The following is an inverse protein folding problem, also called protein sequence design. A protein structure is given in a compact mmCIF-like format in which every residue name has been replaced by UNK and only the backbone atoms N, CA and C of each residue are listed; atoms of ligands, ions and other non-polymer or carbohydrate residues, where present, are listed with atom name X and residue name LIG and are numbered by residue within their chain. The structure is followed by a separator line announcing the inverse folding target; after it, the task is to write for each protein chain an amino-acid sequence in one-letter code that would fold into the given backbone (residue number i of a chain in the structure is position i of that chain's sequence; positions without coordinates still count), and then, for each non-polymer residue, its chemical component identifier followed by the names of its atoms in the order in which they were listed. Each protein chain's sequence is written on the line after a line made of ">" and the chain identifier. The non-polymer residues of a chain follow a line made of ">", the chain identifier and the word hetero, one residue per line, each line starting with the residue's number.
data_IF_368907264081
#
_entry.id   IF_368907264081
#
_cell.length_a   1.000
_cell.length_b   1.000
_cell.length_c   1.000
_cell.angle_alpha   90.00
_cell.angle_beta   90.00
_cell.angle_gamma   90.00
#
_symmetry.space_group_name_H-M   'P 1'
#
loop_
_entity.id
_entity.type
_entity.pdbx_description
1 polymer ?
#
# COMPACT_ATOMS: atom_id res chain seq x y z
N UNK A 1 15.55 16.53 15.65
CA UNK A 1 15.42 15.67 16.40
C UNK A 1 15.15 14.30 15.43
N UNK A 2 16.09 13.21 15.36
CA UNK A 2 15.61 12.21 14.25
C UNK A 2 14.81 11.05 15.05
N UNK A 3 13.51 11.39 13.96
CA UNK A 3 12.89 10.44 14.30
C UNK A 3 13.05 9.08 14.72
N UNK A 4 12.34 8.68 15.73
CA UNK A 4 12.22 6.78 15.55
C UNK A 4 12.21 5.91 14.28
N UNK A 5 12.81 5.18 14.20
CA UNK A 5 13.46 4.11 13.14
C UNK A 5 11.70 3.89 12.35
N UNK A 6 11.93 3.55 11.69
CA UNK A 6 10.61 3.49 10.61
C UNK A 6 9.89 2.34 10.75
N UNK A 7 10.39 0.86 11.31
CA UNK A 7 9.93 -0.51 12.23
C UNK A 7 9.51 -0.17 13.45
N UNK A 8 9.73 0.63 13.97
CA UNK A 8 9.42 1.08 15.60
C UNK A 8 7.66 1.56 15.30
N UNK A 9 7.72 2.90 14.36
CA UNK A 9 6.76 3.14 13.80
C UNK A 9 5.49 2.66 12.98
N UNK A 10 5.87 1.44 13.04
CA UNK A 10 4.77 0.74 12.24
C UNK A 10 4.68 -0.58 12.53
N UNK A 11 5.18 -0.67 14.04
CA UNK A 11 4.47 -2.10 15.14
C UNK A 11 3.66 -1.47 15.46
N UNK A 12 3.10 -0.14 15.71
CA UNK A 12 1.64 0.17 16.56
C UNK A 12 1.07 0.74 15.99
N UNK A 13 0.49 0.73 15.15
CA UNK A 13 -0.24 1.74 13.97
C UNK A 13 -1.79 1.31 13.77
N UNK A 14 -1.91 2.53 13.88
CA UNK A 14 -3.71 2.53 14.38
C UNK A 14 -4.59 2.62 13.53
N UNK A 15 -4.16 2.19 12.26
CA UNK A 15 -5.20 2.86 10.96
C UNK A 15 -4.28 1.93 9.69
N UNK A 16 -5.25 1.78 8.45
CA UNK A 16 -4.62 1.50 7.21
C UNK A 16 -3.26 2.25 7.14
N UNK A 17 -2.79 1.54 5.52
CA UNK A 17 -1.52 1.82 5.41
C UNK A 17 -1.94 2.76 3.88
N UNK A 18 -2.00 4.15 4.12
CA UNK A 18 -2.73 4.94 2.81
C UNK A 18 -1.43 4.61 1.57
N UNK A 19 -1.75 4.68 0.50
CA UNK A 19 -1.54 4.26 -1.34
C UNK A 19 -1.91 5.49 -2.07
N UNK A 20 -1.58 6.79 -2.17
CA UNK A 20 -1.84 7.96 -2.66
C UNK A 20 -1.73 7.78 -4.06
N UNK A 21 -2.61 8.22 -4.73
CA UNK A 21 -2.35 8.73 -5.83
C UNK A 21 -1.87 9.38 -6.56
N UNK A 22 -1.11 9.18 -7.29
CA UNK A 22 -0.44 10.57 -7.99
C UNK A 22 -1.50 11.30 -8.79
N UNK A 23 -1.73 13.14 -8.57
CA UNK A 23 -2.62 13.31 -9.15
C UNK A 23 -1.63 14.08 -10.78
N UNK A 24 -2.45 13.93 -12.05
CA UNK A 24 -1.87 14.89 -12.93
C UNK A 24 -3.42 15.79 -13.44
N UNK A 25 -2.63 17.03 -13.82
CA UNK A 25 -3.20 18.32 -14.84
C UNK A 25 -4.05 17.56 -15.52
N UNK A 26 -4.54 18.28 -17.05
CA UNK A 26 -5.29 18.41 -18.18
C UNK A 26 -3.98 17.97 -19.16
N UNK A 27 -3.13 18.83 -19.25
CA UNK A 27 -1.73 18.63 -19.85
C UNK A 27 -1.07 17.03 -19.74
N UNK A 28 -1.45 16.46 -18.55
CA UNK A 28 -0.62 15.43 -17.85
C UNK A 28 0.68 15.59 -16.94
N UNK A 29 1.21 16.73 -17.24
CA UNK A 29 1.74 16.66 -15.83
C UNK A 29 1.56 16.35 -14.51
N UNK A 30 2.44 16.62 -13.63
CA UNK A 30 1.98 15.80 -12.24
C UNK A 30 1.48 17.23 -11.43
N UNK A 31 0.26 17.01 -11.09
CA UNK A 31 -0.58 18.44 -10.52
C UNK A 31 -0.19 17.81 -8.20
N UNK A 32 0.83 18.94 -7.80
CA UNK A 32 1.23 18.73 -6.79
C UNK A 32 0.34 19.56 -5.94
N UNK A 33 -0.32 20.36 -6.01
CA UNK A 33 -1.21 20.76 -5.54
C UNK A 33 -2.83 19.80 -5.26
N UNK A 34 -3.33 19.71 -6.38
CA UNK A 34 -4.07 18.51 -6.07
C UNK A 34 -3.36 17.17 -5.13
N UNK A 35 -2.04 16.64 -5.53
CA UNK A 35 -1.63 15.30 -4.85
C UNK A 35 -1.51 15.95 -3.05
N UNK A 36 -1.78 17.29 -3.01
CA UNK A 36 -1.09 17.80 -1.63
C UNK A 36 -2.31 17.49 -0.67
N UNK A 37 -3.52 17.85 -1.58
CA UNK A 37 -5.03 18.05 -0.93
C UNK A 37 -4.99 16.54 -0.86
N UNK A 38 -4.65 15.02 -1.60
CA UNK A 38 -5.48 13.58 -1.44
C UNK A 38 -4.82 13.39 -0.44
N UNK A 39 -2.77 13.83 -0.12
CA UNK A 39 -2.76 12.95 1.09
C UNK A 39 -2.76 14.13 2.19
N UNK A 40 -3.27 15.05 2.36
CA UNK A 40 -4.15 15.92 3.44
C UNK A 40 -5.36 15.21 4.15
N UNK A 41 -6.37 14.99 3.18
CA UNK A 41 -7.67 14.15 3.48
C UNK A 41 -7.16 12.46 3.90
N UNK A 42 -6.20 12.21 3.06
CA UNK A 42 -5.62 11.00 3.97
C UNK A 42 -5.44 11.09 5.74
N UNK A 43 -4.29 12.02 5.87
CA UNK A 43 -4.06 11.79 7.21
C UNK A 43 -5.42 12.33 8.24
N UNK A 44 -5.84 13.07 7.73
CA UNK A 44 -6.95 13.94 8.05
C UNK A 44 -8.28 13.01 8.47
N UNK A 45 -8.32 11.66 7.56
CA UNK A 45 -9.21 10.46 7.97
C UNK A 45 -8.34 9.89 8.63
N UNK A 46 -7.29 9.94 9.27
CA UNK A 46 -6.43 8.79 10.14
C UNK A 46 -5.47 7.70 9.58
N UNK A 47 -4.88 8.27 8.34
CA UNK A 47 -3.74 7.16 7.32
C UNK A 47 -2.67 6.91 8.92
N UNK A 48 -1.85 5.29 8.70
CA UNK A 48 -1.29 5.48 9.43
C UNK A 48 0.25 5.65 9.51
N UNK A 49 -0.06 5.16 8.43
CA UNK A 49 1.28 5.88 6.92
C UNK A 49 1.01 6.15 5.53
N UNK A 50 1.90 6.94 4.97
CA UNK A 50 1.51 7.45 3.41
C UNK A 50 2.48 6.63 2.74
N UNK A 51 2.16 5.62 2.02
CA UNK A 51 3.40 5.00 1.00
C UNK A 51 3.30 5.71 -0.59
N UNK A 52 3.91 6.42 -0.60
CA UNK A 52 4.20 7.50 -2.07
C UNK A 52 5.04 7.00 -3.11
N UNK A 53 3.89 7.49 -4.45
CA UNK A 53 4.56 6.84 -5.62
C UNK A 53 4.75 5.28 -5.69
N UNK A 54 4.16 4.37 -5.05
CA UNK A 54 4.16 2.96 -5.02
C UNK A 54 3.26 2.72 -6.13
N UNK A 55 2.59 1.31 -6.46
CA UNK A 55 1.81 0.65 -7.64
C UNK A 55 0.86 1.42 -7.72
N UNK A 56 0.33 1.85 -6.51
CA UNK A 56 -1.65 2.89 -6.91
C UNK A 56 -0.85 4.12 -7.08
N UNK A 57 0.34 4.90 -6.85
CA UNK A 57 0.73 5.96 -7.11
C UNK A 57 1.62 5.99 -8.38
N UNK A 58 1.02 5.35 -9.67
CA UNK A 58 1.79 4.59 -10.84
C UNK A 58 3.69 5.11 -11.09
N UNK A 59 4.31 4.92 -9.89
CA UNK A 59 5.43 4.81 -10.01
C UNK A 59 6.56 4.15 -11.60
N UNK A 60 5.55 3.40 -12.05
CA UNK A 60 6.10 2.90 -13.64
C UNK A 60 5.83 4.11 -14.45
N UNK A 61 4.80 5.18 -13.97
CA UNK A 61 4.54 6.29 -15.25
C UNK A 61 5.67 7.39 -14.67
N UNK A 62 6.17 7.38 -13.60
CA UNK A 62 6.82 9.01 -13.54
C UNK A 62 8.32 9.10 -13.33
N UNK A 63 9.02 10.15 -14.12
CA UNK A 63 10.50 10.01 -14.40
C UNK A 63 11.03 10.52 -12.73
N UNK A 64 11.99 10.12 -12.87
CA UNK A 64 12.75 10.74 -11.70
C UNK A 64 13.16 11.85 -11.00
N UNK A 65 12.55 12.70 -11.85
CA UNK A 65 12.46 14.34 -10.90
C UNK A 65 10.77 14.61 -10.32
N UNK A 66 9.97 13.56 -11.43
CA UNK A 66 8.48 14.15 -10.88
C UNK A 66 8.42 13.23 -9.58
N UNK A 67 9.08 11.46 -9.58
CA UNK A 67 9.22 10.96 -8.36
C UNK A 67 9.73 12.04 -7.38
N UNK A 68 10.83 12.73 -7.22
CA UNK A 68 11.22 13.24 -6.07
C UNK A 68 10.32 14.58 -5.85
N UNK A 69 9.82 14.68 -6.77
CA UNK A 69 9.46 16.06 -6.57
C UNK A 69 7.75 15.77 -5.54
N UNK A 70 6.80 14.43 -5.97
CA UNK A 70 6.11 13.55 -5.49
C UNK A 70 5.88 13.12 -4.12
N UNK A 71 7.18 12.73 -3.75
CA UNK A 71 7.96 12.23 -2.57
C UNK A 71 8.03 13.43 -1.83
N UNK A 72 8.96 14.66 -2.19
CA UNK A 72 9.36 15.61 -1.26
C UNK A 72 7.38 16.34 -0.75
N UNK A 73 6.61 16.45 -1.78
CA UNK A 73 5.27 17.10 -1.49
C UNK A 73 4.46 15.97 -0.71
N UNK A 74 4.49 14.40 -0.72
CA UNK A 74 4.24 14.09 0.60
C UNK A 74 4.68 14.12 2.02
N UNK A 75 6.47 14.59 2.09
CA UNK A 75 6.84 14.05 2.97
C UNK A 75 6.52 15.86 4.12
N UNK A 76 6.42 16.85 3.33
CA UNK A 76 6.21 18.13 3.74
C UNK A 76 4.21 18.20 3.69
N UNK A 77 3.73 17.88 3.29
CA UNK A 77 2.43 17.69 3.56
C UNK A 77 2.16 16.50 4.91
N UNK A 78 2.69 15.73 5.30
CA UNK A 78 2.79 14.88 6.62
C UNK A 78 3.03 15.84 7.36
N UNK A 79 4.01 16.26 7.34
CA UNK A 79 4.77 17.27 8.67
C UNK A 79 5.28 16.92 9.86
N UNK A 80 5.51 15.14 9.45
CA UNK A 80 6.19 14.02 10.40
C UNK A 80 5.07 13.62 11.40
N UNK A 81 3.48 13.71 10.74
CA UNK A 81 2.72 13.15 11.61
C UNK A 81 2.32 11.87 11.57
N UNK A 82 2.38 11.07 10.03
CA UNK A 82 2.98 9.77 9.83
C UNK A 82 4.02 9.38 9.24
N UNK A 83 4.60 8.43 9.24
CA UNK A 83 5.60 8.03 8.24
C UNK A 83 5.46 7.79 7.30
N UNK A 84 6.48 8.12 6.09
CA UNK A 84 6.03 8.60 4.34
C UNK A 84 7.23 7.24 4.25
N UNK A 85 6.48 6.75 3.43
CA UNK A 85 7.49 5.75 2.73
C UNK A 85 7.09 5.22 0.60
N UNK A 86 8.66 5.68 0.37
CA UNK A 86 8.66 5.92 -1.30
C UNK A 86 8.90 4.81 -1.65
N UNK A 87 8.34 4.43 -2.88
CA UNK A 87 8.89 3.57 -3.58
C UNK A 87 9.99 3.72 -4.28
N UNK A 88 10.43 2.27 -4.96
CA UNK A 88 11.69 2.15 -5.11
C UNK A 88 11.89 0.55 -6.27
N UNK A 89 12.76 0.61 -7.45
CA UNK A 89 11.92 -0.78 -8.17
C UNK A 89 13.27 -0.54 -9.42
N UNK A 90 12.49 -1.24 -10.51
CA UNK A 90 13.15 -1.53 -11.98
C UNK A 90 14.74 -2.54 -11.62
N UNK A 91 15.33 -2.25 -12.55
CA UNK A 91 16.52 -2.82 -12.24
C UNK A 91 17.44 -2.44 -10.99
N UNK A 92 18.47 -3.46 -10.47
CA UNK A 92 19.15 -2.67 -9.23
C UNK A 92 19.89 -1.42 -9.54
N UNK A 93 20.24 -1.11 -10.81
CA UNK A 93 20.94 0.51 -10.55
C UNK A 93 19.65 1.77 -11.25
N UNK A 94 18.62 1.01 -10.84
CA UNK A 94 17.83 2.27 -11.42
C UNK A 94 17.22 2.13 -9.78
N UNK A 95 16.80 1.30 -9.16
CA UNK A 95 16.18 0.99 -7.58
C UNK A 95 16.90 1.88 -6.90
N UNK A 96 18.12 1.51 -7.03
CA UNK A 96 19.11 2.61 -6.41
C UNK A 96 19.39 4.45 -6.49
N UNK A 97 19.20 4.47 -7.36
CA UNK A 97 18.69 5.69 -8.03
C UNK A 97 17.76 6.51 -6.89
N UNK A 98 16.41 5.72 -7.46
CA UNK A 98 15.33 6.18 -6.84
C UNK A 98 15.21 5.89 -5.48
N UNK A 99 15.71 4.69 -4.71
CA UNK A 99 16.08 5.31 -3.46
C UNK A 99 17.28 6.29 -2.95
N UNK A 100 17.73 6.55 -3.47
CA UNK A 100 18.52 8.15 -3.18
C UNK A 100 17.51 8.90 -3.34
N UNK A 101 16.76 9.20 -4.14
CA UNK A 101 15.95 10.21 -4.56
C UNK A 101 15.27 10.39 -3.54
N UNK A 102 14.68 9.14 -2.86
CA UNK A 102 13.53 9.05 -1.85
C UNK A 102 14.35 9.89 -0.30
N UNK A 103 15.35 9.05 -0.07
CA UNK A 103 16.12 9.86 0.57
C UNK A 103 16.46 11.36 0.75
N UNK A 104 17.13 11.75 -0.58
CA UNK A 104 16.88 13.32 -0.53
C UNK A 104 15.65 14.48 -0.60
N UNK A 105 14.68 13.62 -0.53
CA UNK A 105 13.03 13.88 -0.63
C UNK A 105 13.01 13.95 0.81
N UNK A 106 13.47 13.32 1.67
CA UNK A 106 13.31 13.23 3.03
C UNK A 106 12.17 12.36 3.49
N UNK A 107 11.88 10.94 2.84
CA UNK A 107 11.33 9.63 2.92
C UNK A 107 11.68 9.21 4.29
N UNK A 108 10.81 8.73 5.07
CA UNK A 108 11.23 7.81 6.34
C UNK A 108 11.74 5.67 5.79
N UNK A 109 11.12 5.84 5.01
CA UNK A 109 11.78 4.78 4.76
C UNK A 109 11.73 4.32 3.08
N UNK A 110 11.58 2.81 2.76
CA UNK A 110 11.21 2.22 1.34
C UNK A 110 10.17 1.01 0.81
N UNK A 111 9.97 1.40 -0.17
CA UNK A 111 9.17 -0.01 -0.31
C UNK A 111 9.62 -0.46 -2.10
N UNK A 112 10.89 -1.23 -1.59
CA UNK A 112 11.17 -1.76 -2.48
C UNK A 112 10.33 -3.01 -3.75
N UNK A 113 9.88 -2.39 -4.71
CA UNK A 113 8.93 -3.37 -5.76
C UNK A 113 10.33 -4.25 -6.34
N UNK A 114 9.44 -4.95 -7.15
CA UNK A 114 10.32 -6.15 -8.15
C UNK A 114 11.18 -5.95 -8.87
N UNK A 115 12.01 -6.31 -9.01
CA UNK A 115 13.10 -6.30 -10.40
C UNK A 115 11.92 -6.45 -11.85
N UNK A 116 12.39 -5.43 -12.88
CA UNK A 116 11.19 -5.33 -14.12
C UNK A 116 11.56 -6.18 -15.24
N UNK A 117 10.72 -6.99 -15.29
CA UNK A 117 10.89 -8.06 -16.46
C UNK A 117 11.68 -9.48 -16.09
N UNK A 118 12.33 -9.69 -15.08
CA UNK A 118 13.76 -10.41 -14.91
C UNK A 118 12.68 -11.09 -14.16
N UNK A 119 13.12 -12.25 -14.47
CA UNK A 119 12.89 -13.61 -13.53
C UNK A 119 14.12 -14.13 -12.92
N UNK A 120 14.32 -13.76 -11.83
CA UNK A 120 15.65 -14.27 -11.18
C UNK A 120 15.64 -15.14 -10.17
N UNK A 121 17.05 -15.76 -10.13
CA UNK A 121 17.11 -16.92 -8.78
C UNK A 121 17.45 -16.27 -7.48
N UNK A 122 17.21 -16.86 -6.50
CA UNK A 122 17.59 -16.35 -5.02
C UNK A 122 17.92 -15.71 -4.48
N UNK A 123 19.28 -16.10 -4.95
CA UNK A 123 20.61 -15.21 -4.48
C UNK A 123 20.68 -13.98 -5.16
N UNK A 124 20.24 -13.80 -6.92
CA UNK A 124 19.63 -12.80 -7.60
C UNK A 124 18.82 -11.64 -7.04
N UNK A 125 18.04 -12.08 -6.75
CA UNK A 125 16.73 -11.75 -5.76
C UNK A 125 17.64 -10.76 -4.63
N UNK A 126 18.14 -11.74 -3.34
CA UNK A 126 18.59 -11.35 -2.27
C UNK A 126 19.97 -10.47 -2.97
N UNK A 127 21.08 -10.34 -3.70
CA UNK A 127 21.52 -9.59 -4.29
C UNK A 127 21.40 -7.77 -4.24
N UNK A 128 20.12 -8.25 -5.19
CA UNK A 128 19.31 -7.01 -5.84
C UNK A 128 18.90 -6.23 -4.36
N UNK A 129 17.67 -6.73 -3.59
CA UNK A 129 17.69 -5.75 -2.16
C UNK A 129 18.92 -5.59 -1.13
N UNK A 130 19.66 -6.66 -1.24
CA UNK A 130 20.75 -5.87 -0.45
C UNK A 130 21.45 -4.67 -0.94
N UNK A 131 21.32 -4.49 -2.30
CA UNK A 131 22.52 -3.24 -2.53
C UNK A 131 21.52 -2.23 -2.69
N UNK A 132 20.17 -2.34 -2.96
CA UNK A 132 19.43 -1.30 -2.22
C UNK A 132 19.45 -0.52 -1.19
N UNK A 133 19.25 -1.46 -0.12
CA UNK A 133 18.93 -1.49 1.53
C UNK A 133 20.21 -0.70 1.89
N UNK A 134 21.50 -1.05 0.89
CA UNK A 134 22.81 -0.84 1.10
C UNK A 134 23.39 0.96 0.54
N UNK A 135 22.06 0.91 -0.28
CA UNK A 135 22.36 2.43 -0.87
C UNK A 135 22.35 3.70 -0.19
N UNK A 136 21.78 3.57 0.54
CA UNK A 136 21.18 4.39 1.59
C UNK A 136 20.91 4.20 3.18
N UNK A 137 20.43 5.05 3.92
CA UNK A 137 20.46 5.05 5.44
C UNK A 137 18.58 5.14 5.61
N UNK A 138 17.45 4.78 4.66
CA UNK A 138 16.55 4.22 5.15
C UNK A 138 16.00 2.82 5.36
N UNK A 139 15.16 2.49 6.11
CA UNK A 139 14.69 1.48 6.36
C UNK A 139 14.07 0.83 4.64
N UNK A 140 14.00 -0.49 4.90
CA UNK A 140 13.21 -1.06 3.37
C UNK A 140 12.49 -2.21 3.75
N UNK A 141 11.10 -1.93 3.20
CA UNK A 141 10.58 -3.24 2.90
C UNK A 141 10.52 -4.16 1.82
N UNK A 142 10.52 -5.22 1.34
CA UNK A 142 10.95 -6.08 0.35
C UNK A 142 9.40 -6.23 0.04
N UNK A 143 8.95 -6.07 -1.23
CA UNK A 143 7.82 -6.74 -1.86
C UNK A 143 7.81 -7.58 -2.85
N UNK A 144 7.02 -8.69 -1.98
CA UNK A 144 7.07 -9.75 -3.00
C UNK A 144 5.83 -10.13 -3.86
N UNK A 145 6.21 -10.25 -5.07
CA UNK A 145 5.20 -9.96 -6.24
C UNK A 145 5.54 -10.98 -7.56
N UNK A 146 4.42 -10.84 -8.19
CA UNK A 146 5.01 -11.73 -9.75
C UNK A 146 6.12 -12.14 -9.72
N UNK A 147 6.91 -11.66 -10.43
CA UNK A 147 8.63 -12.36 -11.07
C UNK A 147 9.15 -11.94 -9.62
N UNK A 148 9.23 -11.77 -8.35
CA UNK A 148 10.07 -11.71 -7.24
C UNK A 148 9.39 -12.79 -6.03
N UNK A 149 8.82 -13.89 -5.80
CA UNK A 149 8.33 -14.80 -5.10
C UNK A 149 9.85 -15.84 -4.33
N UNK A 150 9.65 -15.14 -3.09
CA UNK A 150 10.58 -15.81 -2.02
C UNK A 150 10.68 -16.78 -1.32
N UNK A 151 11.74 -17.53 -1.19
CA UNK A 151 11.67 -19.04 -0.36
C UNK A 151 11.73 -18.57 1.33
N UNK A 152 11.13 -19.27 1.88
CA UNK A 152 11.41 -18.66 3.53
C UNK A 152 13.12 -18.65 3.56
N UNK A 153 14.18 -19.70 3.47
CA UNK A 153 15.37 -19.23 3.66
C UNK A 153 15.92 -17.61 2.91
N UNK A 154 15.42 -17.55 2.05
CA UNK A 154 15.65 -15.81 1.31
C UNK A 154 15.38 -14.89 1.78
N UNK A 155 14.42 -14.86 2.04
CA UNK A 155 13.49 -14.23 3.36
C UNK A 155 13.93 -13.93 5.12
N UNK A 156 14.51 -15.10 5.06
CA UNK A 156 15.48 -14.99 6.68
C UNK A 156 16.86 -14.37 6.34
N UNK A 157 17.39 -14.38 5.22
CA UNK A 157 18.08 -13.96 4.75
C UNK A 157 18.46 -12.20 4.47
N UNK A 158 17.24 -11.85 4.31
CA UNK A 158 16.34 -10.43 3.99
C UNK A 158 16.45 -10.12 5.19
N UNK A 159 15.36 -10.80 6.14
CA UNK A 159 15.64 -10.41 7.44
C UNK A 159 16.58 -10.52 8.75
N UNK A 160 17.59 -10.78 8.18
CA UNK A 160 19.10 -10.80 8.53
C UNK A 160 19.91 -9.22 8.11
N UNK A 161 19.83 -8.77 7.06
CA UNK A 161 20.33 -8.00 6.24
C UNK A 161 19.92 -6.49 6.79
N UNK A 162 21.31 -5.32 7.28
CA UNK A 162 20.61 -4.34 7.89
C UNK A 162 19.96 -3.41 6.62
N UNK A 163 19.13 -2.67 7.40
CA UNK A 163 17.77 -1.73 7.22
C UNK A 163 16.81 -2.50 6.10
N UNK A 164 16.88 -3.69 6.32
CA UNK A 164 15.42 -4.92 6.20
C UNK A 164 14.84 -5.04 6.88
N UNK A 165 13.62 -4.41 6.83
CA UNK A 165 12.43 -3.84 8.32
C UNK A 165 11.21 -5.10 7.95
N UNK A 166 11.11 -5.21 6.76
CA UNK A 166 10.28 -6.06 6.67
C UNK A 166 9.75 -6.90 5.46
N UNK A 167 8.57 -7.78 5.05
CA UNK A 167 8.22 -8.48 3.51
C UNK A 167 6.53 -8.01 3.59
N UNK A 168 6.25 -7.04 2.25
CA UNK A 168 5.29 -6.94 1.85
C UNK A 168 4.83 -8.02 0.80
N UNK A 169 4.07 -9.13 1.16
CA UNK A 169 3.47 -10.09 0.44
C UNK A 169 2.16 -9.58 -0.57
N UNK A 170 2.23 -9.63 -2.07
CA UNK A 170 0.98 -9.52 -3.02
C UNK A 170 1.47 -10.55 -4.20
N UNK A 171 1.75 -11.61 -3.79
CA UNK A 171 1.75 -13.26 -4.12
C UNK A 171 0.30 -13.87 -3.97
N UNK A 172 0.14 -13.92 -2.59
CA UNK A 172 -0.71 -14.25 -1.98
C UNK A 172 -0.76 -15.71 -1.98
N UNK A 173 -0.24 -16.14 -1.40
CA UNK A 173 -0.13 -18.03 -1.30
C UNK A 173 0.17 -18.07 0.30
N UNK A 174 -0.81 -18.57 0.85
CA UNK A 174 -0.76 -18.37 2.28
C UNK A 174 -0.31 -19.27 3.11
N UNK A 175 -0.01 -20.57 2.64
CA UNK A 175 0.69 -21.11 3.10
C UNK A 175 2.26 -21.53 2.62
N UNK A 176 2.57 -20.70 1.38
CA UNK A 176 3.86 -19.88 1.47
C UNK A 176 4.22 -18.97 2.68
N UNK A 177 3.44 -17.67 2.83
CA UNK A 177 3.97 -17.05 3.66
C UNK A 177 3.26 -17.84 5.02
N UNK A 178 3.08 -18.60 4.97
CA UNK A 178 2.79 -18.94 7.17
C UNK A 178 4.12 -19.98 7.41
N UNK A 179 4.86 -20.49 5.90
CA UNK A 179 6.05 -21.25 6.11
C UNK A 179 7.32 -19.77 6.45
N UNK A 180 6.94 -18.66 5.69
CA UNK A 180 7.92 -17.32 6.06
C UNK A 180 8.23 -16.88 7.10
N UNK A 181 6.93 -16.90 7.96
CA UNK A 181 6.69 -16.22 8.86
C UNK A 181 7.11 -17.02 9.93
N UNK A 182 7.11 -18.19 9.90
CA UNK A 182 7.86 -19.38 10.31
C UNK A 182 9.10 -19.99 10.65
N UNK A 183 9.81 -19.62 9.19
CA UNK A 183 11.02 -19.89 9.16
C UNK A 183 12.00 -18.26 9.79
N UNK A 184 11.67 -17.21 9.86
CA UNK A 184 11.76 -16.25 10.09
C UNK A 184 11.73 -15.80 11.58
N UNK A 185 10.90 -16.20 12.02
CA UNK A 185 10.58 -16.36 13.81
C UNK A 185 11.58 -17.34 14.41
N UNK A 186 11.51 -18.52 13.79
CA UNK A 186 12.68 -19.19 14.26
C UNK A 186 13.84 -18.86 14.31
N UNK A 187 14.59 -18.29 13.19
CA UNK A 187 16.10 -18.13 12.89
C UNK A 187 16.45 -16.84 13.58
N UNK A 188 15.11 -16.05 13.69
CA UNK A 188 15.74 -14.43 14.16
C UNK A 188 14.66 -14.25 15.93
N UNK A 189 14.97 -14.98 16.48
CA UNK A 189 14.13 -14.99 17.86
C UNK A 189 13.99 -13.60 18.25
N UNK A 190 12.95 -12.92 18.59
CA UNK A 190 12.97 -11.48 19.18
C UNK A 190 13.26 -10.07 17.98
N UNK A 191 13.54 -10.80 17.15
CA UNK A 191 13.53 -9.66 16.06
C UNK A 191 12.48 -8.97 15.30
N UNK A 192 12.36 -8.01 15.32
CA UNK A 192 11.23 -7.09 15.04
C UNK A 192 10.63 -6.79 13.55
N UNK A 193 10.87 -7.80 12.76
CA UNK A 193 10.47 -7.97 11.20
C UNK A 193 9.18 -7.66 10.86
N UNK A 194 9.01 -6.79 10.13
CA UNK A 194 7.55 -6.50 10.23
C UNK A 194 6.81 -7.68 8.40
N UNK A 195 5.61 -8.04 8.41
CA UNK A 195 4.73 -8.15 7.60
C UNK A 195 3.49 -7.53 7.13
N UNK A 196 3.21 -7.81 6.14
CA UNK A 196 2.30 -6.81 5.31
C UNK A 196 1.65 -7.52 4.16
N UNK A 197 -0.07 -7.57 4.44
CA UNK A 197 -0.67 -7.95 3.27
C UNK A 197 -0.44 -7.14 2.18
N UNK A 198 0.06 -7.01 1.26
CA UNK A 198 0.14 -6.53 -0.29
C UNK A 198 -0.41 -6.33 -1.46
N UNK A 199 -1.57 -7.89 -1.28
CA UNK A 199 -2.31 -8.20 -2.60
C UNK A 199 -3.51 -6.48 -2.64
N UNK A 200 -3.75 -6.65 -4.02
CA UNK A 200 -4.47 -5.51 -4.57
C UNK A 200 -6.10 -4.78 -4.08
N UNK A 201 -6.25 -5.74 -2.92
CA UNK A 201 -7.59 -6.10 -1.98
C UNK A 201 -6.71 -6.52 -0.75
N UNK A 202 -6.22 -6.14 -0.18
CA UNK A 202 -5.55 -7.00 0.98
C UNK A 202 -6.75 -7.72 2.06
N UNK A 203 -7.81 -6.62 1.90
CA UNK A 203 -8.97 -6.79 2.90
C UNK A 203 -9.65 -8.07 2.37
N UNK A 204 -9.79 -8.59 1.53
CA UNK A 204 -10.81 -10.20 1.24
C UNK A 204 -9.42 -11.10 1.93
N UNK A 205 -8.60 -11.22 2.14
CA UNK A 205 -7.45 -12.20 3.00
C UNK A 205 -6.87 -11.77 4.45
N UNK A 206 -7.90 -10.71 4.56
CA UNK A 206 -7.54 -9.82 6.21
C UNK A 206 -7.55 -10.80 7.31
N UNK A 207 -8.82 -11.69 7.05
CA UNK A 207 -9.08 -13.01 8.22
C UNK A 207 -7.61 -13.82 8.05
N UNK A 208 -7.22 -14.25 7.00
CA UNK A 208 -6.39 -15.46 6.76
C UNK A 208 -4.90 -14.67 7.40
N UNK A 209 -4.47 -13.71 6.91
CA UNK A 209 -3.14 -13.07 7.17
C UNK A 209 -2.99 -12.73 8.61
N UNK A 210 -4.31 -12.17 9.25
CA UNK A 210 -4.36 -12.05 10.54
C UNK A 210 -3.58 -13.48 11.36
N UNK A 211 -4.58 -14.43 10.76
CA UNK A 211 -4.65 -15.83 11.33
C UNK A 211 -3.09 -16.02 11.63
N UNK A 212 -2.23 -15.79 10.57
CA UNK A 212 -0.92 -16.19 10.45
C UNK A 212 0.28 -15.19 11.17
N UNK A 213 -0.25 -13.91 11.94
CA UNK A 213 0.31 -13.42 12.08
C UNK A 213 0.53 -12.44 11.59
N UNK A 214 0.00 -11.70 10.32
CA UNK A 214 -0.11 -10.68 9.21
C UNK A 214 -0.86 -9.29 9.44
N UNK A 215 -0.44 -8.82 10.48
CA UNK A 215 -1.85 -7.68 10.46
C UNK A 215 -1.42 -6.75 9.98
N UNK A 216 -0.48 -5.76 9.67
CA UNK A 216 -0.32 -4.83 8.65
C UNK A 216 -1.08 -4.89 7.07
N UNK A 217 -1.42 -4.16 6.69
CA UNK A 217 -2.10 -4.39 5.16
C UNK A 217 -1.89 -2.55 4.19
N UNK A 218 -1.83 -3.15 3.26
CA UNK A 218 -2.18 -2.07 2.31
C UNK A 218 -3.49 -1.58 1.73
N UNK A 219 -4.49 -0.73 1.97
CA UNK A 219 -5.71 -0.46 1.75
C UNK A 219 -5.76 0.58 0.23
N UNK A 220 -6.09 -0.27 -0.75
CA UNK A 220 -6.29 0.54 -1.68
C UNK A 220 -7.99 1.77 -1.54
N UNK A 221 -8.34 1.16 -1.15
CA UNK A 221 -9.94 1.77 -0.65
C UNK A 221 -9.97 3.05 0.16
N UNK A 222 -8.46 2.69 1.41
CA UNK A 222 -9.07 3.95 1.81
C UNK A 222 -8.46 5.24 0.85
N UNK A 223 -7.55 5.26 -0.02
CA UNK A 223 -7.57 6.31 -0.91
C UNK A 223 -8.95 7.59 -1.27
N UNK A 224 -9.79 6.17 -1.69
CA UNK A 224 -11.11 6.94 -1.93
C UNK A 224 -12.42 6.86 -1.10
N UNK A 225 -12.22 5.73 -0.27
CA UNK A 225 -13.46 5.69 0.97
C UNK A 225 -13.04 5.45 2.12
N UNK A 226 -12.04 6.40 3.19
CA UNK A 226 -11.35 6.51 4.04
C UNK A 226 -12.21 5.56 4.81
N UNK A 227 -13.78 5.91 5.29
CA UNK A 227 -14.80 5.45 6.22
C UNK A 227 -15.09 4.23 5.99
N UNK A 228 -14.96 4.00 5.22
CA UNK A 228 -15.15 2.12 4.80
C UNK A 228 -14.08 1.03 5.00
N UNK A 229 -12.72 2.09 4.81
CA UNK A 229 -12.04 1.12 5.29
C UNK A 229 -11.40 1.34 6.87
N UNK A 230 -11.19 2.34 7.14
CA UNK A 230 -11.33 2.52 8.29
C UNK A 230 -12.06 1.64 9.58
N UNK A 231 -14.08 1.56 8.71
CA UNK A 231 -14.57 0.50 9.45
C UNK A 231 -14.08 -0.85 9.46
N UNK A 232 -13.83 -0.98 7.87
CA UNK A 232 -13.12 -2.74 8.16
C UNK A 232 -12.02 -3.18 8.82
N UNK A 233 -10.84 -1.78 8.84
CA UNK A 233 -9.68 -1.93 9.86
C UNK A 233 -9.87 -2.08 11.53
N UNK A 234 -10.96 -1.57 11.84
CA UNK A 234 -11.65 -1.59 13.38
C UNK A 234 -12.13 -2.84 13.36
N UNK A 235 -13.03 -3.12 12.81
CA UNK A 235 -13.59 -4.56 12.98
C UNK A 235 -12.54 -5.65 12.93
N UNK A 236 -11.62 -5.74 11.94
CA UNK A 236 -10.99 -6.45 11.91
C UNK A 236 -9.69 -6.77 12.94
N UNK A 237 -9.59 -5.84 13.37
CA UNK A 237 -8.78 -5.69 14.86
C UNK A 237 -9.58 -6.15 16.37
N UNK A 238 -10.54 -5.42 16.27
CA UNK A 238 -11.67 -5.66 17.54
C UNK A 238 -11.91 -7.22 17.27
N UNK A 239 -11.85 -8.06 16.17
CA UNK A 239 -12.38 -8.99 15.78
C UNK A 239 -14.24 -9.19 15.94
N UNK A 240 -14.43 -7.86 15.55
CA UNK A 240 -15.83 -7.80 15.06
C UNK A 240 -16.36 -8.65 13.25
N UNK A 241 -16.30 -9.94 13.56
CA UNK A 241 -16.14 -10.53 12.17
C UNK A 241 -17.55 -10.86 11.42
N UNK A 242 -18.58 -10.11 11.87
CA UNK A 242 -19.80 -10.26 11.27
C UNK A 242 -19.62 -8.82 10.74
N UNK A 243 -19.00 -7.64 11.06
CA UNK A 243 -18.58 -6.57 10.15
C UNK A 243 -17.85 -6.54 9.06
N UNK A 244 -16.94 -7.57 9.52
CA UNK A 244 -15.61 -7.74 8.73
C UNK A 244 -16.48 -8.87 7.73
N UNK A 245 -17.27 -9.90 7.56
CA UNK A 245 -17.82 -10.67 6.82
C UNK A 245 -19.08 -9.87 6.03
N UNK A 246 -19.93 -8.74 6.33
CA UNK A 246 -20.38 -7.69 6.02
C UNK A 246 -20.10 -6.97 4.56
N UNK A 247 -18.97 -6.07 5.33
CA UNK A 247 -18.31 -5.87 4.56
C UNK A 247 -17.60 -6.23 3.19
N UNK A 248 -17.37 -7.79 3.67
CA UNK A 248 -16.79 -8.43 2.41
C UNK A 248 -17.48 -8.86 1.04
N UNK A 249 -18.70 -9.33 1.78
CA UNK A 249 -19.87 -9.68 1.10
C UNK A 249 -20.52 -8.50 0.30
N UNK A 250 -20.76 -7.45 0.72
CA UNK A 250 -21.34 -6.07 0.49
C UNK A 250 -20.84 -4.95 -0.51
N UNK A 251 -19.44 -5.09 -0.15
CA UNK A 251 -18.60 -4.12 -0.94
C UNK A 251 -17.69 -4.41 -1.40
N UNK A 252 -16.46 -5.03 -0.85
CA UNK A 252 -15.10 -5.59 -1.17
C UNK A 252 -14.86 -6.65 -2.45
N UNK A 253 -16.15 -7.97 -1.84
CA UNK A 253 -16.19 -8.94 -3.56
C UNK A 253 -16.65 -8.08 -4.62
N UNK A 254 -18.20 -7.16 -4.27
CA UNK A 254 -18.25 -6.30 -5.82
C UNK A 254 -17.15 -5.79 -6.54
N UNK A 255 -16.21 -4.74 -5.56
CA UNK A 255 -15.46 -4.14 -6.01
C UNK A 255 -14.10 -4.90 -6.40
N UNK A 256 -14.01 -6.16 -6.26
CA UNK A 256 -13.16 -7.30 -7.10
C UNK A 256 -13.69 -8.07 -8.11
N UNK A 257 -14.71 -8.12 -8.15
CA UNK A 257 -15.94 -8.38 -9.69
C UNK A 257 -15.35 -7.41 -10.83
N UNK A 258 -15.26 -5.68 -10.18
CA UNK A 258 -15.60 -4.93 -11.07
C UNK A 258 -14.46 -4.40 -11.21
N UNK A 259 -13.53 -5.11 -10.54
CA UNK A 259 -11.93 -4.58 -10.63
C UNK A 259 -11.39 -5.60 -12.04
N UNK A 260 -12.13 -6.64 -12.01
CA UNK A 260 -11.61 -8.37 -12.62
C UNK A 260 -12.19 -7.80 -14.15
N UNK A 261 -12.87 -6.85 -14.26
CA UNK A 261 -13.68 -6.48 -15.87
C UNK A 261 -12.73 -5.69 -16.49
N UNK A 262 -11.50 -4.97 -15.76
CA UNK A 262 -10.55 -4.39 -16.88
C UNK A 262 -9.11 -4.85 -16.46
N UNK A 263 -7.88 -4.09 -17.36
CA UNK A 263 -6.69 -4.63 -17.12
C UNK A 263 -5.99 -3.01 -16.76
N UNK A 264 -5.20 -3.13 -15.57
CA UNK A 264 -4.82 -2.16 -14.61
C UNK A 264 -5.72 -1.42 -13.91
N UNK A 265 -6.83 -2.07 -13.86
CA UNK A 265 -8.37 -1.43 -12.72
C UNK A 265 -7.74 -1.55 -11.50
N UNK A 266 -6.81 -1.82 -11.32
CA UNK A 266 -6.39 -2.16 -9.40
C UNK A 266 -5.45 -0.86 -9.42
N UNK A 267 -5.20 0.82 -10.38
CA UNK A 267 -5.24 1.99 -10.55
C UNK A 267 -5.94 2.68 -10.29
N UNK A 268 -6.90 2.47 -12.10
CA UNK A 268 -7.74 3.24 -12.96
C UNK A 268 -8.94 4.08 -11.72
N UNK A 269 -9.51 2.68 -11.18
CA UNK A 269 -10.49 2.46 -10.09
C UNK A 269 -10.45 3.60 -8.84
N UNK A 270 -9.04 3.16 -8.30
CA UNK A 270 -8.97 3.96 -7.26
C UNK A 270 -9.31 5.58 -7.67
N UNK A 271 -8.63 5.97 -8.67
CA UNK A 271 -8.36 7.30 -9.24
C UNK A 271 -9.54 7.81 -9.76
N UNK A 272 -10.43 7.03 -10.24
CA UNK A 272 -12.10 7.54 -10.35
C UNK A 272 -12.45 7.42 -9.36
N UNK A 273 -12.44 6.32 -7.68
CA UNK A 273 -12.89 6.55 -6.81
C UNK A 273 -12.24 8.07 -6.10
N UNK A 274 -11.58 8.21 -6.22
CA UNK A 274 -11.06 9.63 -5.59
C UNK A 274 -11.60 10.89 -6.44
N UNK A 275 -11.87 11.20 -7.62
CA UNK A 275 -13.01 11.90 -8.40
C UNK A 275 -14.10 12.01 -8.26
N UNK A 276 -15.06 10.36 -7.75
CA UNK A 276 -15.76 10.65 -7.34
C UNK A 276 -16.17 11.17 -6.15
N UNK A 277 -15.41 11.08 -4.99
CA UNK A 277 -15.09 11.94 -3.77
C UNK A 277 -14.77 13.28 -3.79
N UNK A 278 -14.76 14.01 -5.41
CA UNK A 278 -14.65 15.62 -5.47
C UNK A 278 -13.39 16.01 -5.41
N UNK A 279 -12.44 15.12 -5.44
CA UNK A 279 -11.10 15.31 -5.69
C UNK A 279 -10.64 15.41 -7.21
N UNK A 280 -10.46 16.55 -7.86
CA UNK A 280 -9.67 15.88 -9.48
C UNK A 280 -8.55 15.67 -9.38
N UNK A 281 -7.82 14.44 -9.79
CA UNK A 281 -6.69 14.29 -9.38
C UNK A 281 -6.39 13.50 -10.76
N UNK A 282 -6.78 13.87 -11.99
CA UNK A 282 -7.16 13.65 -13.63
C UNK A 282 -7.29 12.26 -13.65
N UNK A 283 -6.59 11.65 -14.72
CA UNK A 283 -6.79 10.40 -15.82
C UNK A 283 -5.33 9.77 -15.37
N UNK A 284 -5.60 8.15 -15.48
CA UNK A 284 -4.02 7.57 -15.21
C UNK A 284 -3.13 7.90 -16.63
N UNK A 285 -2.13 7.76 -16.45
CA UNK A 285 -0.85 7.95 -17.42
C UNK A 285 -1.13 6.38 -18.37
N UNK A 286 -0.89 6.45 -19.59
CA UNK A 286 -0.40 5.28 -20.42
C UNK A 286 1.08 4.60 -19.72
N UNK A 287 0.67 3.29 -19.64
CA UNK A 287 -0.14 2.38 -20.38
C UNK A 287 -1.56 1.78 -19.99
N UNK A 288 -1.69 2.15 -18.68
CA UNK A 288 -3.39 2.36 -18.52
C UNK A 288 -4.15 3.08 -18.82
N UNK A 289 -5.96 2.77 -18.90
CA UNK A 289 -6.71 3.58 -19.51
C UNK A 289 -7.65 3.58 -18.43
N UNK A 290 -8.58 4.73 -18.77
CA UNK A 290 -9.46 5.08 -17.51
C UNK A 290 -10.91 3.90 -17.61
N UNK A 291 -11.35 3.70 -16.57
CA UNK A 291 -12.41 2.68 -16.76
C UNK A 291 -13.75 3.43 -17.79
N UNK A 292 -14.54 2.74 -18.65
CA UNK A 292 -15.72 3.52 -19.31
C UNK A 292 -16.84 4.12 -18.06
N UNK A 293 -17.37 5.01 -18.77
CA UNK A 293 -18.88 5.73 -17.89
C UNK A 293 -19.39 4.57 -16.95
N UNK A 294 -19.56 3.33 -17.62
CA UNK A 294 -20.86 2.23 -16.85
C UNK A 294 -19.93 1.75 -15.57
N UNK A 295 -18.59 1.49 -15.64
CA UNK A 295 -17.75 0.97 -14.64
C UNK A 295 -17.38 1.71 -14.08
N UNK A 296 -17.56 3.35 -14.05
CA UNK A 296 -16.93 4.24 -12.79
C UNK A 296 -19.16 4.77 -12.62
N UNK A 297 -19.92 4.41 -12.76
CA UNK A 297 -21.35 4.37 -12.27
C UNK A 297 -21.75 3.43 -11.13
N UNK A 298 -21.08 1.73 -11.83
CA UNK A 298 -20.86 0.92 -11.17
C UNK A 298 -20.11 0.96 -9.41
N UNK A 299 -19.41 1.56 -10.06
CA UNK A 299 -18.32 1.64 -8.60
C UNK A 299 -18.79 2.64 -7.54
N UNK A 300 -19.32 3.75 -8.36
CA UNK A 300 -20.33 4.90 -7.29
C UNK A 300 -21.43 3.76 -6.38
N UNK A 301 -21.99 3.21 -7.01
CA UNK A 301 -23.37 2.70 -6.44
C UNK A 301 -22.76 1.44 -5.73
N UNK A 302 -21.18 0.85 -5.59
CA UNK A 302 -20.60 -0.14 -4.62
C UNK A 302 -20.04 0.74 -3.63
N UNK A 303 -19.84 1.73 -3.73
CA UNK A 303 -19.44 2.64 -2.56
C UNK A 303 -20.15 3.42 -1.74
N UNK A 304 -21.79 3.44 -2.33
CA UNK A 304 -23.01 3.68 -1.65
C UNK A 304 -23.22 3.24 -0.65
N UNK A 305 -23.55 1.75 -1.69
CA UNK A 305 -24.08 0.41 -0.78
C UNK A 305 -23.42 0.15 0.34
N UNK A 306 -21.60 0.64 0.52
CA UNK A 306 -21.07 0.50 1.43
C UNK A 306 -21.03 1.07 3.02
N UNK A 307 -21.29 2.63 2.32
CA UNK A 307 -21.77 3.32 3.17
C UNK A 307 -23.31 3.44 3.78
N UNK A 308 -24.42 2.81 3.08
CA UNK A 308 -25.55 2.87 3.49
C UNK A 308 -25.43 1.61 4.66
N UNK A 309 -24.24 0.02 4.68
CA UNK A 309 -24.26 -0.79 5.50
C UNK A 309 -23.99 -0.64 7.13
N UNK A 310 -22.83 0.87 6.72
CA UNK A 310 -22.17 1.27 7.97
C UNK A 310 -23.45 2.10 8.70
N UNK A 311 -24.37 3.17 7.92
CA UNK A 311 -24.90 3.81 8.62
C UNK A 311 -26.56 2.58 8.97
N UNK A 312 -26.13 1.46 9.17
CA UNK A 312 -27.45 0.97 9.58
C UNK A 312 -27.02 0.27 10.67
N UNK A 313 -25.65 -0.12 10.33
CA UNK A 313 -25.52 -0.69 11.76
C UNK A 313 -25.20 0.20 12.93
N UNK A 314 -24.77 1.64 12.44
CA UNK A 314 -24.64 2.68 13.80
C UNK A 314 -26.17 3.10 14.41
N UNK A 315 -27.15 2.98 13.68
CA UNK A 315 -28.06 2.82 13.98
C UNK A 315 -28.62 1.84 15.17
N UNK A 316 -28.86 0.65 14.56
CA UNK A 316 -28.62 -0.45 15.64
C UNK A 316 -27.85 -0.53 16.73
N UNK A 317 -26.41 0.08 16.76
CA UNK A 317 -26.03 0.12 18.39
C UNK A 317 -26.26 1.15 18.98
N UNK A 318 -27.05 2.29 18.60
CA UNK A 318 -27.48 3.66 18.94
C UNK A 318 -29.11 2.94 20.06
N UNK A 319 -29.62 2.05 19.08
CA UNK A 319 -30.88 1.78 19.79
C UNK A 319 -30.52 0.80 21.51
N UNK A 320 -29.27 0.01 21.76
CA UNK A 320 -29.15 -0.94 22.37
C UNK A 320 -28.40 -0.37 23.44
N UNK A 321 -27.99 1.52 23.44
CA UNK A 321 -26.91 2.17 24.34
C UNK A 321 -28.16 3.16 25.09
#
# INVERSE_FOLDING_TARGET
>A
MTSAPLAARLTDVAGPLFFPVTAYGPDGTVDLDAFRTHVRKGIDAGAAAVFACCGTGEFHALTPQEFGAVVAAAVEETAGQVPVVAGAGYGTALAVQYARLAEEAGADGLLAMPPYLVVAGQEGLLGHYTALAAATGLETIVYQRDNAVFTPETVLALARTPGIIGLKDGYGDVDLMQRIVSAVRAGLPGGDFLYFNGLPTAELTGLAYRGIGVTLYSSAVFAFAPDIALAFYRALDSGDDDLVNALLDHFYRPLVELRAKGHGYAVSLVKAGVRLEGLDVGEVRTPLTEPPAEHIEELARIIAEGRALLGKRGQERGEHA
#
